data_IF_094779173834
#
_entry.id   IF_094779173834
#
_cell.length_a   1.000
_cell.length_b   1.000
_cell.length_c   1.000
_cell.angle_alpha   90.00
_cell.angle_beta   90.00
_cell.angle_gamma   90.00
#
_symmetry.space_group_name_H-M   'P 1'
#
loop_
_entity.id
_entity.type
_entity.pdbx_description
1 polymer ?
#
# COMPACT_ATOMS: atom_id res chain seq x y z
N UNK A 1 -15.63 25.16 -10.95
CA UNK A 1 -16.83 24.81 -12.24
C UNK A 1 -17.73 24.40 -11.26
N UNK A 2 -18.87 24.96 -10.89
CA UNK A 2 -19.85 24.34 -10.68
C UNK A 2 -21.27 24.17 -11.07
N UNK A 3 -21.07 23.03 -11.66
CA UNK A 3 -22.31 22.64 -12.12
C UNK A 3 -23.62 21.96 -11.33
N UNK A 4 -24.77 23.50 -11.09
CA UNK A 4 -25.54 23.29 -10.68
C UNK A 4 -26.38 22.06 -11.85
N UNK A 5 -26.71 20.62 -11.16
CA UNK A 5 -27.60 19.51 -11.95
C UNK A 5 -29.03 19.83 -10.97
N UNK A 6 -30.05 20.01 -11.93
CA UNK A 6 -31.33 20.66 -11.04
C UNK A 6 -31.99 19.25 -11.82
N UNK A 7 -32.31 18.34 -10.19
CA UNK A 7 -32.40 17.31 -10.41
C UNK A 7 -34.21 17.16 -10.39
N UNK A 8 -34.33 16.66 -11.36
CA UNK A 8 -36.29 15.98 -11.40
C UNK A 8 -36.20 14.56 -10.90
N UNK A 9 -36.54 14.83 -9.74
CA UNK A 9 -36.69 14.06 -8.33
C UNK A 9 -37.37 12.25 -8.67
N UNK A 10 -37.66 11.66 -9.86
CA UNK A 10 -38.65 10.96 -9.99
C UNK A 10 -38.86 9.55 -10.67
N UNK A 11 -37.53 9.42 -11.01
CA UNK A 11 -37.09 8.09 -11.63
C UNK A 11 -35.74 7.94 -11.97
N UNK A 12 -34.58 8.71 -11.93
CA UNK A 12 -33.22 8.52 -11.85
C UNK A 12 -32.33 7.63 -10.65
N UNK A 13 -32.95 8.09 -9.65
CA UNK A 13 -32.51 7.66 -7.93
C UNK A 13 -32.09 5.72 -8.36
N UNK A 14 -33.37 5.38 -8.78
CA UNK A 14 -33.05 4.07 -8.67
C UNK A 14 -32.02 2.95 -9.85
N UNK A 15 -32.01 3.60 -11.13
CA UNK A 15 -31.03 3.26 -11.85
C UNK A 15 -30.09 3.61 -11.86
N UNK A 16 -29.39 4.61 -11.16
CA UNK A 16 -28.23 5.21 -10.76
C UNK A 16 -28.17 3.77 -9.95
N UNK A 17 -28.55 3.76 -8.97
CA UNK A 17 -28.15 3.21 -7.14
C UNK A 17 -28.06 2.14 -8.09
N UNK A 18 -28.44 1.39 -8.52
CA UNK A 18 -28.07 -0.26 -9.16
C UNK A 18 -27.00 -0.17 -9.88
N UNK A 19 -26.54 0.58 -10.38
CA UNK A 19 -25.41 0.30 -11.38
C UNK A 19 -23.97 1.15 -10.28
N UNK A 20 -24.05 1.68 -9.31
CA UNK A 20 -23.25 2.04 -8.30
C UNK A 20 -23.08 0.85 -7.38
N UNK A 21 -24.15 -0.12 -7.36
CA UNK A 21 -24.20 -1.47 -6.65
C UNK A 21 -23.43 -1.96 -7.45
N UNK A 22 -23.59 -2.32 -8.59
CA UNK A 22 -23.23 -3.18 -9.78
C UNK A 22 -21.25 -2.53 -9.74
N UNK A 23 -20.86 -1.88 -9.62
CA UNK A 23 -19.51 -1.14 -9.79
C UNK A 23 -18.93 -1.18 -8.58
N UNK A 24 -19.20 -1.03 -7.18
CA UNK A 24 -18.32 -1.70 -6.15
C UNK A 24 -18.66 -3.37 -6.33
N UNK A 25 -19.23 -3.80 -6.70
CA UNK A 25 -18.95 -5.45 -6.41
C UNK A 25 -17.53 -5.60 -7.53
N UNK A 26 -18.10 -5.40 -8.51
CA UNK A 26 -16.84 -5.42 -9.85
C UNK A 26 -15.52 -4.56 -9.23
N UNK A 27 -15.59 -3.34 -8.22
CA UNK A 27 -14.43 -3.12 -7.49
C UNK A 27 -13.92 -3.56 -6.84
N UNK A 28 -14.64 -4.18 -5.69
CA UNK A 28 -14.37 -5.76 -4.95
C UNK A 28 -14.00 -7.03 -5.41
N UNK A 29 -14.22 -7.22 -6.67
CA UNK A 29 -13.90 -8.50 -7.53
C UNK A 29 -12.21 -8.18 -7.49
N UNK A 30 -12.44 -6.94 -8.39
CA UNK A 30 -10.85 -6.64 -8.95
C UNK A 30 -9.68 -6.23 -7.49
N UNK A 31 -9.97 -5.93 -6.56
CA UNK A 31 -9.67 -5.82 -4.99
C UNK A 31 -9.00 -7.47 -4.73
N UNK A 32 -10.02 -7.83 -5.00
CA UNK A 32 -10.27 -9.26 -4.55
C UNK A 32 -8.54 -10.26 -5.56
N UNK A 33 -8.80 -9.97 -6.53
CA UNK A 33 -8.06 -10.18 -7.48
C UNK A 33 -6.87 -9.92 -7.53
N UNK A 34 -6.76 -8.51 -7.46
CA UNK A 34 -5.36 -8.15 -7.14
C UNK A 34 -4.24 -8.17 -5.80
N UNK A 35 -5.11 -8.32 -4.64
CA UNK A 35 -4.42 -9.17 -3.50
C UNK A 35 -4.35 -10.57 -3.60
N UNK A 36 -5.22 -11.51 -4.56
CA UNK A 36 -4.55 -12.90 -4.90
C UNK A 36 -3.15 -12.55 -5.45
N UNK A 37 -3.15 -12.07 -6.47
CA UNK A 37 -1.68 -11.73 -7.49
C UNK A 37 -0.62 -11.59 -6.39
N UNK A 38 -1.00 -10.23 -5.64
CA UNK A 38 -0.36 -9.99 -4.77
C UNK A 38 0.49 -10.79 -3.60
N UNK A 39 -0.41 -12.05 -3.14
CA UNK A 39 0.31 -12.81 -2.69
C UNK A 39 0.63 -14.24 -3.30
N UNK A 40 0.27 -14.54 -4.49
CA UNK A 40 0.42 -15.96 -4.81
C UNK A 40 1.26 -15.78 -6.38
N UNK A 41 1.49 -14.52 -6.58
CA UNK A 41 2.13 -14.42 -8.21
C UNK A 41 3.47 -14.26 -7.83
N UNK A 42 4.39 -14.74 -8.58
CA UNK A 42 5.81 -14.89 -8.90
C UNK A 42 5.90 -13.72 -9.43
N UNK A 43 6.16 -11.97 -8.83
CA UNK A 43 6.32 -11.07 -9.45
C UNK A 43 7.92 -11.12 -9.08
N UNK A 44 8.66 -10.39 -10.23
CA UNK A 44 9.99 -10.20 -10.47
C UNK A 44 10.20 -8.92 -9.57
N UNK A 45 10.89 -9.08 -8.11
CA UNK A 45 11.44 -8.11 -7.10
C UNK A 45 12.61 -7.68 -7.73
N UNK A 46 12.77 -6.19 -7.89
CA UNK A 46 14.18 -6.19 -8.98
C UNK A 46 15.22 -5.90 -7.59
N UNK A 47 16.65 -6.23 -8.41
CA UNK A 47 17.23 -6.57 -6.61
C UNK A 47 18.01 -5.04 -6.37
N UNK A 48 17.72 -3.78 -7.24
CA UNK A 48 17.41 -2.76 -6.39
C UNK A 48 16.62 -2.19 -4.94
N UNK A 49 15.18 -2.89 -5.75
CA UNK A 49 13.99 -2.75 -4.52
C UNK A 49 14.37 -3.74 -3.47
N UNK A 50 14.98 -4.67 -3.93
CA UNK A 50 15.39 -5.50 -2.42
C UNK A 50 16.89 -5.29 -1.48
N UNK A 51 17.23 -4.66 -1.91
CA UNK A 51 18.41 -3.81 -0.93
C UNK A 51 17.53 -2.72 -0.41
N UNK A 52 17.46 -1.60 -0.89
CA UNK A 52 16.58 -0.41 -0.70
C UNK A 52 15.64 -0.62 0.15
N UNK A 53 14.54 -2.09 0.27
CA UNK A 53 14.12 -1.73 1.05
C UNK A 53 14.45 -1.94 2.76
N UNK A 54 15.96 -2.98 2.86
CA UNK A 54 15.86 -3.31 4.00
C UNK A 54 16.65 -2.09 4.68
N UNK A 55 16.92 -1.03 3.87
CA UNK A 55 18.16 0.06 4.30
C UNK A 55 16.70 1.08 5.24
N UNK A 56 15.72 1.48 4.81
CA UNK A 56 14.53 2.17 5.29
C UNK A 56 14.53 1.71 6.48
N UNK A 57 14.12 0.21 6.59
CA UNK A 57 13.59 -0.28 7.95
C UNK A 57 14.51 -0.37 8.55
N UNK A 58 15.80 -0.91 8.58
CA UNK A 58 16.81 -0.80 9.04
C UNK A 58 17.00 0.68 10.22
N UNK A 59 17.22 1.71 9.20
CA UNK A 59 17.28 2.78 10.01
C UNK A 59 15.87 3.16 10.85
N UNK A 60 15.14 2.88 10.59
CA UNK A 60 13.81 3.17 11.84
C UNK A 60 14.12 2.64 12.57
N UNK A 61 14.54 1.04 12.74
CA UNK A 61 14.27 0.25 13.96
C UNK A 61 15.58 0.02 14.47
N UNK A 62 16.75 -0.13 14.33
CA UNK A 62 18.01 -0.19 14.31
C UNK A 62 18.84 1.06 14.66
N UNK A 63 18.35 2.06 14.28
CA UNK A 63 18.82 3.26 14.69
C UNK A 63 20.37 4.01 13.75
N UNK A 64 20.42 3.13 13.01
CA UNK A 64 21.13 3.05 11.46
C UNK A 64 20.93 4.10 10.92
N UNK A 65 22.82 4.59 10.37
CA UNK A 65 22.85 5.45 9.67
C UNK A 65 22.39 5.51 8.23
N UNK A 66 20.72 6.22 7.81
CA UNK A 66 20.82 5.65 6.47
C UNK A 66 20.27 6.25 5.35
N UNK A 67 20.70 6.13 4.16
CA UNK A 67 20.11 6.88 3.19
C UNK A 67 19.12 7.02 2.29
N UNK A 68 18.43 7.93 3.04
CA UNK A 68 16.76 7.18 2.32
C UNK A 68 16.36 8.02 1.46
N UNK A 69 16.05 7.24 -0.08
CA UNK A 69 15.80 7.50 -1.15
C UNK A 69 14.79 8.20 -1.17
N UNK A 70 14.41 8.83 -2.63
CA UNK A 70 13.22 9.99 -2.87
C UNK A 70 11.78 9.14 -2.52
N UNK A 71 11.95 7.70 -3.35
CA UNK A 71 10.92 7.03 -3.37
C UNK A 71 9.87 6.57 -1.83
N UNK A 72 10.91 6.77 -0.60
CA UNK A 72 10.09 6.71 0.69
C UNK A 72 9.90 8.02 1.28
N UNK A 73 10.00 9.57 0.23
CA UNK A 73 9.95 10.39 1.07
C UNK A 73 8.54 10.69 1.76
N UNK A 74 8.54 10.77 2.82
CA UNK A 74 6.81 11.00 3.73
C UNK A 74 6.17 12.41 2.76
N UNK A 75 7.14 13.52 2.11
CA UNK A 75 5.90 14.65 1.62
C UNK A 75 5.34 13.70 0.19
N UNK A 76 6.15 13.30 -0.10
CA UNK A 76 5.81 12.41 -1.94
C UNK A 76 5.99 10.62 -2.23
N UNK A 77 5.43 10.30 -1.24
CA UNK A 77 5.60 8.57 -1.11
C UNK A 77 4.83 7.97 -2.49
N UNK A 78 6.32 7.32 -3.07
CA UNK A 78 5.80 6.65 -4.28
C UNK A 78 5.82 5.12 -3.80
N UNK A 79 6.47 4.30 -3.02
CA UNK A 79 6.52 3.11 -2.41
C UNK A 79 5.32 2.99 -1.31
N UNK A 80 5.24 2.18 -1.04
CA UNK A 80 4.46 1.69 0.26
C UNK A 80 5.23 0.82 1.07
N UNK A 81 4.97 1.14 2.28
CA UNK A 81 6.02 0.98 3.16
C UNK A 81 5.72 -0.41 4.49
N UNK A 82 4.56 -0.80 3.62
CA UNK A 82 3.74 -2.13 4.09
C UNK A 82 4.76 -3.34 3.78
N UNK A 83 5.16 -3.47 2.39
CA UNK A 83 5.83 -4.46 2.39
C UNK A 83 7.50 -4.75 2.76
N UNK A 84 8.35 -3.42 2.83
CA UNK A 84 9.48 -3.78 3.37
C UNK A 84 9.40 -3.66 5.08
N UNK A 85 8.47 -3.37 5.53
CA UNK A 85 8.20 -3.18 7.13
C UNK A 85 7.98 -4.65 7.66
N UNK A 86 7.03 -5.45 7.06
CA UNK A 86 6.62 -7.06 7.02
C UNK A 86 7.88 -7.73 6.56
N UNK A 87 8.52 -7.58 5.59
CA UNK A 87 10.11 -8.25 5.42
C UNK A 87 11.16 -8.03 5.90
N UNK A 88 11.44 -7.25 6.22
CA UNK A 88 12.90 -6.76 6.52
C UNK A 88 12.15 -6.24 8.20
N UNK A 89 11.14 -5.34 8.66
CA UNK A 89 11.04 -4.12 10.03
C UNK A 89 10.62 -5.22 10.90
N UNK A 90 9.65 -6.53 10.45
CA UNK A 90 9.58 -7.27 11.48
C UNK A 90 10.66 -8.18 12.27
N UNK A 91 11.36 -8.68 11.00
CA UNK A 91 12.38 -9.27 11.63
C UNK A 91 13.83 -8.28 12.24
N UNK A 92 13.83 -7.16 12.26
CA UNK A 92 14.88 -6.18 12.62
C UNK A 92 14.08 -5.88 14.34
N UNK A 93 12.86 -5.79 14.14
CA UNK A 93 12.43 -5.61 15.39
C UNK A 93 12.68 -6.89 16.35
N UNK A 94 12.31 -8.35 16.07
CA UNK A 94 12.42 -9.52 16.89
C UNK A 94 14.22 -9.52 16.63
N UNK A 95 15.08 -9.59 16.05
CA UNK A 95 16.44 -9.04 16.20
C UNK A 95 16.78 -7.92 17.59
N UNK A 96 16.44 -7.02 17.15
CA UNK A 96 16.49 -6.04 18.56
C UNK A 96 16.03 -6.49 19.60
N UNK A 97 14.92 -7.27 19.71
CA UNK A 97 14.15 -7.46 20.61
C UNK A 97 15.53 -8.61 21.20
N UNK A 98 16.01 -9.83 21.28
CA UNK A 98 16.83 -10.49 21.27
C UNK A 98 18.31 -10.22 21.94
N UNK A 99 18.61 -9.03 21.16
CA UNK A 99 19.95 -8.70 20.92
C UNK A 99 20.32 -7.42 22.27
N UNK A 100 19.02 -6.79 21.98
CA UNK A 100 18.87 -5.55 22.94
C UNK A 100 18.00 -6.00 24.43
N UNK A 101 18.53 -7.13 25.08
CA UNK A 101 18.00 -7.28 26.17
C UNK A 101 19.26 -6.72 27.47
N UNK A 102 19.02 -4.70 27.44
CA UNK A 102 19.51 -4.69 28.22
C UNK A 102 18.51 -3.40 28.36
#
# INVERSE_FOLDING_TARGET
YTTVYARNSGGVMSQEESSDVSLKYVYCGLLTLRAFFALFGTGYIHPDEYFQNGEVTAGQILGLHTLRTWEWNPAFPCRSIIPPWLTTGLPFMFAQCALGGE
#
